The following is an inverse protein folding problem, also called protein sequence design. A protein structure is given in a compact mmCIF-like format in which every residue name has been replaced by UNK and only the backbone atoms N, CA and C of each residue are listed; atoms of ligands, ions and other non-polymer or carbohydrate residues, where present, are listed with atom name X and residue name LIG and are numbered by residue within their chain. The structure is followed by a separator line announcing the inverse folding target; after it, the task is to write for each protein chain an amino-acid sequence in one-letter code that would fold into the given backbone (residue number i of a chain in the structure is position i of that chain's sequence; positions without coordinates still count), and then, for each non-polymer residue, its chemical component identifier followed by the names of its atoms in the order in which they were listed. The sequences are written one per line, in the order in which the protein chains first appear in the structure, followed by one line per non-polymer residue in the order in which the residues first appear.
data_IF_416240416903
#
_entry.id   IF_416240416903
#
_cell.length_a   1.000
_cell.length_b   1.000
_cell.length_c   1.000
_cell.angle_alpha   90.00
_cell.angle_beta   90.00
_cell.angle_gamma   90.00
#
_symmetry.space_group_name_H-M   'P 1'
#
loop_
_entity.id
_entity.type
_entity.pdbx_description
1 polymer ?
#
# COMPACT_ATOMS: atom_id res chain seq x y z
N UNK A 1 -18.49 24.80 35.32
CA UNK A 1 -18.84 23.27 35.31
C UNK A 1 -18.76 23.00 34.32
N UNK A 2 -17.31 22.29 34.08
CA UNK A 2 -17.05 22.12 32.44
C UNK A 2 -17.43 20.19 32.29
N UNK A 3 -18.42 19.59 31.86
CA UNK A 3 -18.73 18.73 32.09
C UNK A 3 -17.69 17.44 30.69
N UNK A 4 -17.09 16.75 31.06
CA UNK A 4 -16.35 16.04 30.60
C UNK A 4 -16.88 15.14 29.34
N UNK A 5 -16.06 15.61 27.92
CA UNK A 5 -16.24 15.15 26.88
C UNK A 5 -15.49 13.93 27.08
N UNK A 6 -16.15 12.61 26.97
CA UNK A 6 -15.48 11.29 27.02
C UNK A 6 -15.28 11.51 25.09
N UNK A 7 -14.03 11.17 25.22
CA UNK A 7 -13.07 10.84 23.99
C UNK A 7 -13.65 9.33 23.76
N UNK A 8 -14.18 9.03 22.75
CA UNK A 8 -14.90 7.94 21.94
C UNK A 8 -13.47 7.25 21.76
N UNK A 9 -13.39 5.77 22.30
CA UNK A 9 -12.37 4.74 21.29
C UNK A 9 -11.11 5.16 20.90
N UNK A 10 -9.94 5.61 21.52
CA UNK A 10 -8.65 4.86 20.43
C UNK A 10 -9.11 3.32 19.51
N UNK A 11 -9.14 3.78 18.39
CA UNK A 11 -8.90 2.95 17.41
C UNK A 11 -7.80 2.90 17.13
N UNK A 12 -7.06 1.90 18.22
CA UNK A 12 -5.31 1.79 17.81
C UNK A 12 -5.48 1.34 16.18
N UNK A 13 -4.11 2.30 16.16
CA UNK A 13 -3.64 1.97 14.48
C UNK A 13 -2.71 0.81 14.80
N UNK A 14 -3.50 -0.15 14.09
CA UNK A 14 -2.80 -1.65 13.80
C UNK A 14 -1.62 -1.31 14.01
N UNK A 15 -0.92 -1.70 15.16
CA UNK A 15 0.91 -1.69 15.34
C UNK A 15 1.29 -1.91 13.88
N UNK A 16 2.44 -1.30 12.93
CA UNK A 16 3.05 -1.92 11.64
C UNK A 16 4.00 -2.77 12.19
N UNK A 17 3.96 -3.85 12.99
CA UNK A 17 4.60 -5.18 13.35
C UNK A 17 4.48 -5.71 12.32
N UNK A 18 5.42 -6.03 11.40
CA UNK A 18 6.00 -6.67 10.70
C UNK A 18 5.57 -7.41 10.00
N UNK A 19 4.61 -6.57 8.63
CA UNK A 19 4.92 -7.44 7.23
C UNK A 19 6.21 -8.04 7.11
N UNK A 20 6.74 -9.33 7.52
CA UNK A 20 7.84 -10.02 7.55
C UNK A 20 7.45 -10.22 5.64
N UNK A 21 8.28 -9.68 5.28
CA UNK A 21 8.46 -10.17 3.67
C UNK A 21 8.80 -8.46 2.84
N UNK A 22 8.36 -7.28 3.32
CA UNK A 22 9.08 -6.57 2.15
C UNK A 22 10.14 -5.72 2.54
N UNK A 23 11.53 -5.47 3.18
CA UNK A 23 11.74 -5.05 3.32
C UNK A 23 12.46 -4.35 1.88
N UNK A 24 11.84 -3.16 1.22
CA UNK A 24 12.48 -2.65 -0.01
C UNK A 24 13.18 -1.71 0.77
N UNK A 25 13.71 -1.87 1.66
CA UNK A 25 14.66 -1.18 2.53
C UNK A 25 15.89 -1.96 2.11
N UNK A 26 16.96 -1.74 0.84
CA UNK A 26 18.15 -2.22 0.51
C UNK A 26 18.28 -2.67 -0.41
N UNK A 27 17.16 -2.03 -1.79
CA UNK A 27 17.32 -2.37 -3.44
C UNK A 27 16.90 -3.29 -3.60
N UNK A 28 16.80 -4.43 -3.10
CA UNK A 28 16.35 -6.09 -3.32
C UNK A 28 14.68 -5.79 -3.79
N UNK A 29 14.13 -6.10 -5.44
CA UNK A 29 12.63 -6.07 -5.52
C UNK A 29 12.51 -7.59 -5.42
N UNK A 30 11.28 -7.95 -5.26
CA UNK A 30 10.94 -9.54 -4.71
C UNK A 30 10.79 -9.82 -5.93
N UNK A 31 11.36 -11.38 -6.35
CA UNK A 31 10.92 -12.06 -7.59
C UNK A 31 9.15 -11.97 -8.12
N UNK A 32 8.43 -11.39 -7.22
CA UNK A 32 7.10 -11.46 -7.07
C UNK A 32 6.17 -10.35 -6.51
N UNK A 33 5.36 -9.77 -7.22
CA UNK A 33 4.69 -8.99 -6.04
C UNK A 33 3.56 -9.22 -5.70
N UNK A 34 3.00 -8.82 -4.38
CA UNK A 34 1.46 -8.98 -3.66
C UNK A 34 0.60 -7.91 -4.23
N UNK A 35 -0.51 -8.65 -4.03
CA UNK A 35 -1.67 -7.22 -3.68
C UNK A 35 -1.66 -6.24 -1.84
N UNK A 36 -2.39 -5.47 -2.13
CA UNK A 36 -1.96 -4.99 -0.71
C UNK A 36 -3.73 -4.41 -0.74
N UNK A 37 -4.40 -5.26 0.08
CA UNK A 37 -6.13 -5.20 0.33
C UNK A 37 -6.33 -5.34 1.69
N UNK A 38 -7.34 -4.12 2.22
CA UNK A 38 -7.43 -4.07 3.74
C UNK A 38 -6.01 -3.43 4.64
N UNK A 39 -5.25 -3.27 4.07
CA UNK A 39 -3.70 -3.18 4.35
C UNK A 39 -2.49 -3.98 4.43
N UNK A 40 -3.17 -5.14 4.00
CA UNK A 40 -2.87 -6.57 4.06
C UNK A 40 -1.75 -7.28 3.06
N UNK A 41 -0.71 -7.38 3.02
CA UNK A 41 -0.22 -8.21 1.61
C UNK A 41 -0.60 -9.40 1.77
N UNK A 42 -1.40 -9.43 0.12
CA UNK A 42 -2.14 -10.69 -0.35
C UNK A 42 -1.33 -11.13 -1.19
N UNK A 43 -1.05 -12.72 -1.27
CA UNK A 43 -0.51 -13.08 -2.37
C UNK A 43 -2.04 -13.37 -3.31
N UNK A 44 -1.15 -13.49 -4.87
CA UNK A 44 -2.40 -13.88 -5.82
C UNK A 44 -2.73 -15.45 -5.52
N UNK A 45 -3.77 -15.92 -6.09
CA UNK A 45 -3.69 -17.27 -6.40
C UNK A 45 -3.95 -17.47 -7.87
N UNK A 46 -3.42 -16.43 -8.74
CA UNK A 46 -3.56 -16.35 -10.42
C UNK A 46 -2.41 -17.50 -10.51
N UNK A 47 -2.41 -18.42 -11.66
CA UNK A 47 -1.70 -18.61 -12.39
C UNK A 47 -1.28 -18.20 -13.72
N UNK A 48 -1.55 -16.88 -13.75
CA UNK A 48 -1.44 -16.09 -14.78
C UNK A 48 -0.59 -14.51 -14.56
N UNK A 49 1.12 -14.72 -14.68
CA UNK A 49 2.27 -13.52 -14.24
C UNK A 49 2.46 -12.37 -15.78
N UNK A 50 2.64 -11.56 -15.10
CA UNK A 50 3.00 -10.09 -16.23
C UNK A 50 4.48 -10.06 -15.66
N UNK A 51 5.81 -10.08 -16.35
CA UNK A 51 6.82 -9.65 -16.21
C UNK A 51 7.09 -7.95 -16.03
N UNK A 52 7.47 -7.75 -15.44
CA UNK A 52 8.26 -6.47 -15.40
C UNK A 52 9.77 -6.59 -16.05
N UNK A 53 9.85 -5.68 -17.02
CA UNK A 53 11.50 -5.84 -17.72
C UNK A 53 11.58 -4.37 -16.86
N UNK A 54 12.96 -4.21 -16.81
CA UNK A 54 14.18 -3.49 -16.98
C UNK A 54 14.16 -2.62 -18.27
N UNK A 55 14.03 -1.37 -18.90
CA UNK A 55 13.85 -1.01 -20.10
C UNK A 55 15.34 -0.44 -20.26
N UNK A 56 16.42 -0.23 -19.28
CA UNK A 56 17.62 0.38 -19.83
C UNK A 56 18.58 -1.11 -20.73
N UNK A 57 17.75 -2.28 -19.88
CA UNK A 57 18.72 -3.51 -19.50
C UNK A 57 18.10 -4.99 -20.36
N UNK A 58 16.83 -4.96 -20.35
CA UNK A 58 15.44 -5.51 -20.96
C UNK A 58 15.38 -6.99 -20.09
N UNK A 59 15.84 -7.00 -18.57
CA UNK A 59 16.37 -8.20 -17.88
C UNK A 59 14.87 -8.04 -17.19
N UNK A 60 14.35 -9.03 -16.68
CA UNK A 60 12.83 -9.56 -15.60
C UNK A 60 13.44 -8.62 -14.56
N UNK A 61 12.91 -7.82 -13.85
CA UNK A 61 13.02 -7.50 -12.74
C UNK A 61 11.82 -7.95 -11.81
N UNK A 62 10.71 -8.19 -11.94
CA UNK A 62 9.52 -8.73 -10.78
C UNK A 62 8.49 -9.24 -11.76
N UNK A 63 7.67 -9.94 -10.88
CA UNK A 63 6.82 -10.44 -11.62
C UNK A 63 5.24 -10.24 -11.29
N UNK A 64 4.21 -9.81 -12.03
CA UNK A 64 3.41 -8.79 -11.19
C UNK A 64 1.90 -9.42 -11.97
N UNK A 65 0.79 -10.14 -10.41
CA UNK A 65 0.04 -10.94 -10.96
C UNK A 65 -1.15 -10.53 -11.81
N UNK A 66 -1.96 -10.95 -12.57
CA UNK A 66 -3.05 -10.83 -13.41
C UNK A 66 -4.09 -11.34 -12.06
N UNK A 67 -4.50 -10.38 -11.30
CA UNK A 67 -5.38 -10.80 -10.54
C UNK A 67 -6.84 -11.46 -10.77
N UNK A 68 -7.16 -12.22 -10.31
CA UNK A 68 -8.25 -12.86 -10.41
C UNK A 68 -9.58 -12.08 -10.06
N UNK A 69 -10.65 -12.47 -10.78
CA UNK A 69 -12.30 -11.49 -10.50
C UNK A 69 -12.33 -11.91 -8.88
N UNK A 70 -12.08 -13.08 -8.29
CA UNK A 70 -12.81 -12.79 -6.60
C UNK A 70 -11.80 -12.10 -5.97
N UNK A 71 -10.16 -11.87 -6.51
CA UNK A 71 -9.52 -11.11 -5.69
C UNK A 71 -10.15 -9.80 -5.97
N UNK A 72 -10.67 -9.35 -7.04
CA UNK A 72 -10.95 -7.84 -7.40
C UNK A 72 -12.42 -7.59 -6.95
N UNK A 73 -13.05 -8.39 -6.88
CA UNK A 73 -14.38 -8.69 -6.12
C UNK A 73 -14.08 -8.20 -4.32
N UNK A 74 -13.11 -9.08 -3.73
CA UNK A 74 -12.54 -8.52 -2.37
C UNK A 74 -12.29 -7.69 -1.85
N UNK A 75 -11.54 -6.73 -2.99
CA UNK A 75 -10.64 -5.66 -2.75
C UNK A 75 -11.52 -4.33 -3.01
N UNK A 76 -13.12 -4.85 -3.93
CA UNK A 76 -13.60 -3.57 -4.08
C UNK A 76 -14.72 -3.78 -2.56
N UNK A 77 -15.41 -4.90 -2.11
CA UNK A 77 -15.73 -4.77 -0.92
C UNK A 77 -14.65 -4.28 0.47
N UNK A 78 -13.79 -4.46 0.46
CA UNK A 78 -12.97 -4.05 1.30
C UNK A 78 -12.73 -2.53 1.04
N UNK A 79 -12.49 -1.67 -0.06
CA UNK A 79 -12.97 -0.24 -0.07
C UNK A 79 -14.65 0.04 0.17
N UNK A 80 -15.12 -0.45 -0.59
CA UNK A 80 -16.77 0.18 0.04
C UNK A 80 -16.84 -0.17 1.82
N UNK A 81 -16.16 -0.69 2.17
CA UNK A 81 -16.68 -1.12 3.86
C UNK A 81 -15.44 0.58 4.59
N UNK A 82 -14.56 0.26 3.82
CA UNK A 82 -13.74 1.88 4.31
C UNK A 82 -14.39 2.69 4.04
N UNK A 83 -14.86 2.78 3.14
CA UNK A 83 -15.84 3.83 2.14
C UNK A 83 -16.79 4.54 3.39
N UNK A 84 -17.37 3.77 3.94
CA UNK A 84 -18.86 4.05 5.18
C UNK A 84 -18.16 4.83 6.37
N UNK A 85 -16.54 5.12 6.72
CA UNK A 85 -15.95 6.06 7.73
C UNK A 85 -15.28 7.29 6.91
N UNK A 86 -14.61 6.39 5.69
CA UNK A 86 -13.96 7.42 5.32
C UNK A 86 -14.49 9.08 5.03
N UNK A 87 -15.61 8.25 3.77
CA UNK A 87 -16.45 9.47 3.41
C UNK A 87 -17.04 10.33 4.65
N UNK A 88 -17.03 9.98 6.06
CA UNK A 88 -17.88 11.20 7.16
C UNK A 88 -16.17 11.97 7.38
N UNK A 89 -14.96 11.53 7.22
CA UNK A 89 -13.88 12.03 7.71
C UNK A 89 -13.70 13.73 7.36
N UNK A 90 -13.42 14.66 7.92
CA UNK A 90 -13.52 16.08 7.47
C UNK A 90 -12.48 16.57 6.74
N UNK A 91 -12.31 17.40 5.76
CA UNK A 91 -11.42 17.19 5.18
C UNK A 91 -9.68 17.86 6.05
N UNK A 92 -9.43 18.45 7.21
CA UNK A 92 -8.75 18.69 8.05
C UNK A 92 -7.92 17.40 8.15
N UNK A 93 -8.86 16.24 8.95
CA UNK A 93 -8.60 15.16 8.79
C UNK A 93 -7.57 14.20 7.79
N UNK A 94 -8.36 14.19 6.91
CA UNK A 94 -7.31 13.66 5.67
C UNK A 94 -6.46 14.83 5.42
N UNK A 95 -6.03 15.96 5.11
CA UNK A 95 -5.16 16.91 5.13
C UNK A 95 -3.93 15.96 6.07
N UNK A 96 -4.35 16.04 7.02
CA UNK A 96 -3.04 15.39 8.20
C UNK A 96 -2.70 14.38 7.72
N UNK A 97 -2.90 13.54 7.37
CA UNK A 97 -3.02 11.76 6.72
C UNK A 97 -2.20 12.35 5.37
N UNK A 98 -2.36 13.13 4.41
CA UNK A 98 -1.42 13.65 3.42
C UNK A 98 -0.05 14.27 3.94
N UNK A 99 -0.48 15.10 4.84
CA UNK A 99 1.20 15.95 5.31
C UNK A 99 1.96 14.39 5.90
N UNK A 100 1.73 13.16 6.34
CA UNK A 100 2.32 12.47 7.45
C UNK A 100 2.82 11.38 5.40
N UNK A 101 2.00 11.36 4.94
CA UNK A 101 2.28 10.28 3.31
C UNK A 101 3.19 11.42 2.89
N UNK A 102 3.40 12.65 2.62
CA UNK A 102 4.62 13.90 2.14
C UNK A 102 5.70 13.59 3.17
N UNK A 103 5.93 13.69 3.95
CA UNK A 103 6.64 13.14 4.89
C UNK A 103 7.15 11.91 4.49
N UNK A 104 6.87 10.87 4.52
CA UNK A 104 7.38 9.51 4.63
C UNK A 104 7.75 9.16 3.05
N UNK A 105 7.23 9.95 2.01
CA UNK A 105 8.06 10.28 0.57
C UNK A 105 9.26 10.59 0.37
N UNK A 106 9.18 12.07 1.58
CA UNK A 106 10.57 13.00 1.74
C UNK A 106 11.34 11.77 2.34
N UNK A 107 11.20 11.34 3.06
CA UNK A 107 12.12 10.59 3.70
C UNK A 107 13.08 9.14 3.04
N UNK A 108 11.74 8.55 1.97
CA UNK A 108 12.19 7.41 1.54
C UNK A 108 12.32 7.92 -0.22
N UNK A 109 12.83 9.32 -0.20
CA UNK A 109 12.89 9.81 -1.70
C UNK A 109 13.94 8.98 -3.09
N UNK A 110 15.08 8.85 -2.32
CA UNK A 110 15.98 8.29 -2.82
C UNK A 110 15.59 6.64 -3.49
N UNK A 111 14.86 6.08 -2.62
CA UNK A 111 14.66 4.66 -2.79
C UNK A 111 13.12 4.92 -3.99
N UNK A 112 12.51 5.64 -3.58
CA UNK A 112 11.25 5.61 -4.45
C UNK A 112 11.93 6.15 -6.18
N UNK A 113 12.47 6.80 -6.50
CA UNK A 113 12.89 7.38 -6.97
C UNK A 113 13.90 5.84 -8.42
N UNK A 114 14.89 5.44 -7.25
CA UNK A 114 15.42 3.96 -7.58
C UNK A 114 14.37 3.18 -8.83
N UNK A 115 13.42 3.07 -8.07
CA UNK A 115 12.13 2.03 -8.05
C UNK A 115 11.51 2.63 -9.05
N UNK A 116 11.38 4.25 -9.59
CA UNK A 116 10.78 4.81 -11.02
C UNK A 116 11.64 4.08 -11.70
N UNK A 117 12.89 4.47 -11.30
CA UNK A 117 13.75 4.73 -12.66
C UNK A 117 14.26 3.06 -13.55
N UNK A 118 13.90 2.48 -12.53
CA UNK A 118 14.02 0.59 -12.89
C UNK A 118 13.28 -0.03 -13.39
N UNK A 119 11.81 0.13 -13.04
CA UNK A 119 10.73 0.11 -13.24
C UNK A 119 9.88 0.77 -14.86
N UNK A 120 10.54 2.23 -14.75
CA UNK A 120 9.32 2.67 -16.35
C UNK A 120 10.07 2.59 -17.64
N UNK A 121 9.00 2.57 -18.54
CA UNK A 121 10.03 2.42 -19.90
C UNK A 121 10.31 3.97 -20.73
#
# INVERSE_FOLDING_TARGET
MWSKVKLCGSVAAPSLRSAAGLSYAGGNIPATTQNIISGQWVESKTDRWIDVHNPATNQVVTKVPHSTRDEMEAAVESAKNAFKTWSKTTPLARQQIMFRYQQLIKDNLKEVAKLITTGEE
#
